data_IF_536802706818
#
_entry.id   IF_536802706818
#
_cell.length_a   1.000
_cell.length_b   1.000
_cell.length_c   1.000
_cell.angle_alpha   90.00
_cell.angle_beta   90.00
_cell.angle_gamma   90.00
#
_symmetry.space_group_name_H-M   'P 1'
#
loop_
_entity.id
_entity.type
_entity.pdbx_description
1 polymer ?
#
# COMPACT_ATOMS: atom_id res chain seq x y z
N UNK A 1 -6.90 11.87 -22.36
CA UNK A 1 -7.52 10.40 -22.65
C UNK A 1 -6.58 9.04 -22.19
N UNK A 2 -5.68 9.32 -21.57
CA UNK A 2 -5.08 8.04 -20.56
C UNK A 2 -4.87 8.90 -19.32
N UNK A 3 -4.83 10.13 -19.68
CA UNK A 3 -4.88 11.08 -17.91
C UNK A 3 -6.54 10.89 -17.15
N UNK A 4 -7.29 10.85 -18.28
CA UNK A 4 -8.87 10.40 -17.63
C UNK A 4 -9.08 9.90 -16.59
N UNK A 5 -8.59 8.37 -17.04
CA UNK A 5 -9.06 7.12 -16.75
C UNK A 5 -8.07 7.30 -14.77
N UNK A 6 -8.91 6.43 -14.22
CA UNK A 6 -8.59 6.32 -12.33
C UNK A 6 -7.49 5.53 -12.45
N UNK A 7 -6.54 5.83 -13.10
CA UNK A 7 -4.92 4.77 -13.12
C UNK A 7 -4.58 4.24 -12.36
N UNK A 8 -4.09 5.37 -10.85
CA UNK A 8 -3.86 4.78 -9.60
C UNK A 8 -5.34 4.14 -8.69
N UNK A 9 -6.26 4.12 -8.99
CA UNK A 9 -7.29 3.11 -8.19
C UNK A 9 -7.18 2.10 -9.13
N UNK A 10 -7.26 1.93 -10.47
CA UNK A 10 -7.17 0.65 -11.15
C UNK A 10 -5.61 0.01 -10.33
N UNK A 11 -4.65 0.61 -10.13
CA UNK A 11 -3.41 -0.30 -10.47
C UNK A 11 -3.05 -0.58 -8.40
N UNK A 12 -4.25 -0.06 -8.32
CA UNK A 12 -4.36 -0.22 -6.02
C UNK A 12 -5.64 -1.16 -6.03
N UNK A 13 -6.77 -1.28 -7.04
CA UNK A 13 -7.79 -2.35 -6.69
C UNK A 13 -7.31 -3.71 -7.58
N UNK A 14 -7.19 -3.52 -8.72
CA UNK A 14 -6.67 -5.13 -9.84
C UNK A 14 -6.15 -5.98 -8.56
N UNK A 15 -5.10 -5.57 -8.30
CA UNK A 15 -4.45 -6.92 -7.54
C UNK A 15 -5.04 -7.12 -6.43
N UNK A 16 -5.78 -6.11 -5.72
CA UNK A 16 -6.28 -6.96 -4.21
C UNK A 16 -8.44 -7.44 -4.66
N UNK A 17 -8.51 -7.00 -6.15
CA UNK A 17 -9.39 -7.98 -6.92
C UNK A 17 -9.03 -9.40 -6.91
N UNK A 18 -8.10 -9.11 -7.54
CA UNK A 18 -7.29 -10.93 -8.18
C UNK A 18 -6.63 -11.54 -7.21
N UNK A 19 -6.42 -10.99 -5.80
CA UNK A 19 -6.09 -11.82 -5.01
C UNK A 19 -7.32 -11.91 -4.55
N UNK A 20 -8.33 -11.74 -4.00
CA UNK A 20 -9.58 -11.96 -4.02
C UNK A 20 -10.06 -13.37 -4.92
N UNK A 21 -9.86 -12.75 -6.36
CA UNK A 21 -10.23 -14.47 -7.37
C UNK A 21 -9.29 -15.48 -6.88
N UNK A 22 -8.35 -15.47 -6.98
CA UNK A 22 -7.25 -16.15 -6.26
C UNK A 22 -7.51 -17.13 -5.04
N UNK A 23 -8.18 -16.61 -3.90
CA UNK A 23 -8.48 -17.03 -2.74
C UNK A 23 -9.61 -17.94 -2.90
N UNK A 24 -10.60 -17.03 -3.81
CA UNK A 24 -11.97 -18.23 -3.93
C UNK A 24 -11.58 -19.64 -5.17
N UNK A 25 -10.81 -19.33 -5.73
CA UNK A 25 -10.20 -20.52 -6.40
C UNK A 25 -9.51 -21.80 -6.08
N UNK A 26 -9.37 -21.21 -4.74
CA UNK A 26 -9.02 -22.28 -3.34
C UNK A 26 -7.51 -22.94 -3.94
N UNK A 27 -7.23 -23.70 -3.01
CA UNK A 27 -6.42 -25.10 -3.14
C UNK A 27 -6.48 -26.51 -3.35
N UNK A 28 -7.88 -26.73 -3.66
CA UNK A 28 -8.22 -27.65 -4.84
C UNK A 28 -7.56 -27.80 -6.22
N UNK A 29 -7.20 -26.57 -6.50
CA UNK A 29 -6.56 -26.81 -8.29
C UNK A 29 -5.15 -25.42 -7.95
N UNK A 30 -3.90 -25.87 -7.09
CA UNK A 30 -2.95 -24.91 -6.85
C UNK A 30 -2.79 -24.21 -8.35
N UNK A 31 -2.55 -25.34 -9.52
CA UNK A 31 -2.03 -24.49 -10.59
C UNK A 31 -2.67 -23.99 -11.26
N UNK A 32 -4.32 -24.11 -11.15
CA UNK A 32 -5.21 -22.48 -11.60
C UNK A 32 -4.97 -21.44 -10.65
N UNK A 33 -4.45 -21.64 -9.64
CA UNK A 33 -4.76 -20.50 -8.93
C UNK A 33 -3.01 -19.94 -8.87
N UNK A 34 -2.23 -20.80 -8.93
CA UNK A 34 -0.78 -19.84 -9.95
C UNK A 34 -0.79 -18.65 -11.06
N UNK A 35 -1.67 -19.48 -12.25
CA UNK A 35 -1.65 -18.88 -13.49
C UNK A 35 -2.67 -17.72 -12.63
N UNK A 36 -3.57 -17.92 -12.59
CA UNK A 36 -4.69 -16.84 -12.43
C UNK A 36 -3.78 -15.74 -11.66
N UNK A 37 -2.92 -15.86 -10.39
CA UNK A 37 -1.87 -15.11 -9.76
C UNK A 37 -0.97 -14.17 -10.44
N UNK A 38 -0.15 -15.24 -11.41
CA UNK A 38 0.60 -14.26 -12.48
C UNK A 38 -0.48 -13.71 -13.31
N UNK A 39 -1.35 -14.12 -14.07
CA UNK A 39 -2.14 -13.29 -14.92
C UNK A 39 -2.60 -11.73 -14.48
N UNK A 40 -2.93 -12.06 -12.68
CA UNK A 40 -2.75 -10.49 -12.29
C UNK A 40 -2.32 -9.87 -12.10
N UNK A 41 -0.42 -10.35 -11.28
CA UNK A 41 0.83 -9.32 -11.40
C UNK A 41 0.97 -9.01 -12.62
N UNK A 42 0.66 -9.77 -14.13
CA UNK A 42 1.42 -9.07 -15.08
C UNK A 42 0.49 -8.28 -15.36
N UNK A 43 -0.85 -8.05 -15.45
CA UNK A 43 -1.75 -7.38 -15.53
C UNK A 43 -1.73 -5.69 -14.58
N UNK A 44 -1.47 -5.99 -13.81
CA UNK A 44 -0.90 -4.47 -12.53
C UNK A 44 0.14 -4.38 -13.24
N UNK A 45 1.34 -4.95 -13.45
CA UNK A 45 2.46 -4.69 -13.41
C UNK A 45 2.44 -3.12 -15.13
N UNK A 46 1.26 -4.13 -16.08
CA UNK A 46 0.77 -3.12 -17.86
C UNK A 46 -0.06 -2.02 -16.94
N UNK A 47 -0.63 -2.17 -16.05
CA UNK A 47 -1.37 -0.97 -15.59
C UNK A 47 -0.57 0.41 -15.09
N UNK A 48 0.55 -0.56 -14.14
CA UNK A 48 1.34 0.49 -13.81
C UNK A 48 2.40 1.55 -14.33
N UNK A 49 2.79 0.38 -15.78
CA UNK A 49 3.75 1.50 -16.82
C UNK A 49 3.35 2.71 -17.43
N UNK A 50 2.11 3.12 -17.69
CA UNK A 50 2.03 4.57 -17.81
C UNK A 50 2.13 5.59 -17.06
N UNK A 51 2.61 4.95 -15.85
CA UNK A 51 2.50 6.01 -14.18
C UNK A 51 4.37 6.47 -15.27
N UNK A 52 5.18 5.55 -15.97
CA UNK A 52 6.62 6.07 -16.17
C UNK A 52 6.51 6.74 -17.72
N UNK A 53 5.82 6.12 -18.35
CA UNK A 53 6.15 6.41 -19.96
C UNK A 53 5.26 8.09 -19.90
N UNK A 54 4.06 8.58 -19.40
CA UNK A 54 3.62 9.73 -19.57
C UNK A 54 3.33 10.38 -18.08
N UNK A 55 4.96 10.12 -17.34
CA UNK A 55 5.45 10.85 -16.52
C UNK A 55 5.96 12.29 -16.92
N UNK A 56 5.67 13.69 -16.16
CA UNK A 56 6.47 14.62 -16.47
C UNK A 56 7.61 15.07 -15.67
N UNK A 57 8.90 14.89 -15.97
CA UNK A 57 9.94 14.88 -14.93
C UNK A 57 9.99 16.74 -15.08
N UNK A 58 9.85 17.39 -15.47
CA UNK A 58 9.58 18.92 -15.27
C UNK A 58 9.10 19.35 -14.35
N UNK A 59 7.92 19.12 -14.06
CA UNK A 59 7.68 19.89 -12.52
C UNK A 59 7.57 18.65 -11.10
N UNK A 60 7.09 19.81 -10.00
CA UNK A 60 6.96 19.20 -9.00
C UNK A 60 5.80 18.76 -8.39
N UNK A 61 4.94 19.15 -9.03
CA UNK A 61 3.15 18.93 -8.82
C UNK A 61 3.06 17.46 -8.96
N UNK A 62 1.99 16.98 -7.90
CA UNK A 62 1.58 15.68 -7.96
C UNK A 62 0.87 15.50 -9.10
N UNK A 63 0.66 13.73 -9.75
CA UNK A 63 0.20 13.69 -11.07
C UNK A 63 -0.65 12.45 -11.14
N UNK A 64 -1.39 12.43 -11.92
CA UNK A 64 -2.34 11.21 -12.23
C UNK A 64 -3.24 11.47 -11.17
N UNK A 65 -3.23 12.70 -10.45
CA UNK A 65 -4.25 12.73 -9.07
C UNK A 65 -6.11 12.75 -9.85
N UNK A 66 -6.48 11.79 -8.59
CA UNK A 66 -7.47 11.37 -8.10
C UNK A 66 -8.13 11.54 -7.13
N UNK A 67 -8.81 12.47 -7.08
CA UNK A 67 -9.54 13.23 -5.76
C UNK A 67 -11.04 13.21 -5.46
N UNK A 68 -11.92 12.21 -4.91
CA UNK A 68 -13.07 12.20 -4.71
C UNK A 68 -13.08 12.60 -3.02
N UNK A 69 -14.25 13.18 -2.39
CA UNK A 69 -14.62 12.99 -1.02
C UNK A 69 -14.97 11.71 -0.38
N UNK A 70 -14.75 11.62 0.26
CA UNK A 70 -15.04 10.17 1.07
C UNK A 70 -15.65 10.20 2.40
N UNK A 71 -15.22 10.97 3.37
CA UNK A 71 -15.79 11.63 4.31
C UNK A 71 -15.81 13.09 4.87
N UNK A 72 -16.93 13.54 4.57
CA UNK A 72 -17.50 15.00 4.77
C UNK A 72 -17.10 15.77 6.20
N UNK A 73 -17.54 15.02 6.41
CA UNK A 73 -17.20 15.70 8.09
C UNK A 73 -16.19 16.08 8.48
N UNK A 74 -14.80 15.02 8.22
CA UNK A 74 -13.61 15.51 8.43
C UNK A 74 -12.97 16.04 7.81
N UNK A 75 -13.23 16.54 6.24
CA UNK A 75 -12.31 16.53 5.58
C UNK A 75 -11.76 15.65 5.04
N UNK A 76 -11.78 14.17 4.74
CA UNK A 76 -11.25 13.56 4.75
C UNK A 76 -11.60 12.69 2.83
N UNK A 77 -10.78 12.62 2.01
CA UNK A 77 -10.87 12.17 0.91
C UNK A 77 -9.94 11.18 0.16
N UNK A 78 -10.60 10.69 -0.63
CA UNK A 78 -9.86 9.86 -1.76
C UNK A 78 -9.23 10.12 -2.49
N UNK A 79 -7.72 11.13 -1.91
CA UNK A 79 -6.80 11.59 -2.58
C UNK A 79 -5.81 10.89 -3.11
N UNK A 80 -5.18 10.42 -4.36
CA UNK A 80 -4.37 9.96 -4.81
C UNK A 80 -3.54 11.01 -5.64
N UNK A 81 -2.68 10.65 -5.75
CA UNK A 81 -1.46 11.03 -6.53
C UNK A 81 -0.03 10.68 -6.48
N UNK A 82 0.89 10.95 -7.58
CA UNK A 82 2.37 10.39 -7.80
C UNK A 82 3.54 11.30 -7.39
N UNK A 83 4.48 11.40 -7.27
CA UNK A 83 5.58 12.20 -7.48
C UNK A 83 6.87 11.41 -7.90
N UNK A 84 7.92 11.67 -7.65
CA UNK A 84 9.20 11.39 -8.72
C UNK A 84 9.49 10.15 -7.82
N UNK A 85 9.27 10.49 -6.73
CA UNK A 85 9.89 9.13 -5.37
C UNK A 85 8.91 7.91 -5.55
N UNK A 86 7.65 8.54 -5.24
CA UNK A 86 6.51 7.17 -5.17
C UNK A 86 6.42 6.44 -6.92
N UNK A 87 6.47 7.30 -8.00
CA UNK A 87 6.55 6.31 -9.21
C UNK A 87 7.41 5.23 -8.96
N UNK A 88 8.63 5.24 -9.08
CA UNK A 88 9.70 4.17 -9.22
C UNK A 88 9.25 3.09 -8.20
N UNK A 89 8.49 3.66 -7.25
CA UNK A 89 8.14 2.60 -5.73
C UNK A 89 6.90 1.81 -6.22
N UNK A 90 6.15 2.10 -6.72
CA UNK A 90 4.91 1.48 -7.49
C UNK A 90 5.80 0.69 -8.32
N UNK A 91 6.27 1.01 -9.68
CA UNK A 91 6.48 0.28 -10.42
C UNK A 91 7.86 -0.89 -10.08
N UNK A 92 8.36 -0.64 -8.89
CA UNK A 92 9.09 -1.60 -8.47
C UNK A 92 8.23 -2.39 -7.78
N UNK A 93 7.18 -2.04 -6.92
CA UNK A 93 6.71 -3.38 -6.56
C UNK A 93 5.60 -3.94 -7.27
N UNK A 94 4.76 -3.67 -8.37
CA UNK A 94 4.67 -4.29 -8.85
C UNK A 94 5.68 -5.59 -9.69
N UNK A 95 6.43 -4.86 -10.42
CA UNK A 95 7.32 -5.50 -10.90
C UNK A 95 8.03 -7.10 -9.87
N UNK A 96 8.30 -6.54 -8.98
CA UNK A 96 8.71 -7.87 -7.95
C UNK A 96 7.61 -8.55 -7.46
N UNK A 97 6.57 -8.40 -7.28
CA UNK A 97 5.16 -9.30 -7.19
C UNK A 97 5.17 -10.41 -8.26
N UNK A 98 5.31 -9.54 -9.67
CA UNK A 98 5.75 -10.90 -11.06
C UNK A 98 6.71 -12.11 -10.12
N UNK A 99 7.82 -11.64 -10.16
CA UNK A 99 9.05 -12.20 -9.22
C UNK A 99 8.58 -13.05 -8.39
N UNK A 100 8.09 -12.68 -7.24
CA UNK A 100 7.55 -13.39 -5.42
C UNK A 100 6.81 -14.70 -6.44
N UNK A 101 5.21 -14.34 -7.18
CA UNK A 101 4.73 -15.44 -7.64
C UNK A 101 5.49 -16.73 -8.24
N UNK A 102 6.10 -16.21 -9.70
CA UNK A 102 7.16 -17.27 -10.09
C UNK A 102 7.74 -18.07 -9.37
N UNK A 103 8.12 -17.13 -8.45
CA UNK A 103 9.11 -17.98 -6.96
C UNK A 103 8.23 -19.18 -6.38
N UNK A 104 7.55 -18.73 -6.05
CA UNK A 104 6.26 -19.04 -5.46
C UNK A 104 5.80 -20.58 -6.23
N UNK A 105 5.82 -20.76 -7.28
CA UNK A 105 5.32 -22.02 -7.75
C UNK A 105 6.45 -23.03 -7.64
N UNK A 106 7.44 -22.94 -7.18
CA UNK A 106 8.55 -23.82 -6.94
C UNK A 106 8.02 -24.27 -5.59
N UNK A 107 8.21 -23.10 -4.27
CA UNK A 107 9.11 -22.85 -3.02
C UNK A 107 7.74 -23.13 -2.38
N UNK A 108 6.09 -22.57 -2.70
CA UNK A 108 5.31 -22.56 -1.98
C UNK A 108 4.10 -24.13 -2.72
N UNK A 109 4.06 -24.87 -2.03
CA UNK A 109 3.16 -26.30 -2.18
C UNK A 109 2.25 -26.47 -1.09
N UNK A 110 2.32 -25.82 0.10
CA UNK A 110 1.18 -25.30 0.86
C UNK A 110 0.61 -24.78 1.01
N UNK A 111 -0.80 -24.74 0.93
CA UNK A 111 -2.33 -23.43 0.80
C UNK A 111 -1.29 -22.57 -0.59
N UNK A 112 -1.41 -22.64 -1.44
CA UNK A 112 -0.43 -21.80 -2.53
C UNK A 112 -1.43 -20.73 -2.91
N UNK A 113 -2.68 -20.98 -2.77
CA UNK A 113 -3.36 -20.14 -3.64
C UNK A 113 -3.70 -19.29 -1.92
N UNK A 114 -3.54 -19.13 -0.68
CA UNK A 114 -3.81 -18.69 0.29
C UNK A 114 -2.62 -17.50 0.40
N UNK A 115 -1.30 -18.34 -0.02
CA UNK A 115 -0.20 -17.17 0.10
C UNK A 115 -0.15 -16.51 -1.36
N UNK A 116 -0.52 -16.56 -2.63
CA UNK A 116 -0.53 -15.80 -3.74
C UNK A 116 -1.90 -14.92 -3.44
N UNK A 117 -3.00 -15.27 -2.96
CA UNK A 117 -3.40 -13.67 -2.57
C UNK A 117 -3.08 -13.30 -1.63
N UNK A 118 -2.67 -13.42 -0.67
CA UNK A 118 -1.93 -12.56 -0.14
C UNK A 118 -1.19 -11.49 -0.04
N UNK A 119 -0.10 -12.15 -1.66
CA UNK A 119 0.89 -11.57 -1.95
C UNK A 119 0.17 -10.70 -2.83
N UNK A 120 -1.02 -10.46 -3.45
CA UNK A 120 -1.67 -9.66 -4.69
C UNK A 120 -2.67 -8.73 -3.90
N UNK A 121 -2.82 -9.20 -3.02
CA UNK A 121 -3.56 -8.33 -2.13
C UNK A 121 -2.73 -7.14 -1.07
N UNK A 122 -1.63 -7.98 -0.84
CA UNK A 122 -0.55 -6.53 -0.38
C UNK A 122 0.03 -5.74 -1.29
N UNK A 123 0.08 -6.17 -2.70
CA UNK A 123 0.67 -5.52 -3.62
C UNK A 123 0.09 -4.46 -4.11
N UNK A 124 -1.60 -4.60 -3.62
CA UNK A 124 -2.79 -3.11 -3.87
C UNK A 124 -2.57 -2.68 -2.83
N UNK A 125 -2.34 -2.86 -1.42
CA UNK A 125 -2.08 -1.73 -0.44
C UNK A 125 -0.76 -1.04 -0.08
N UNK A 126 0.21 -1.55 -0.58
CA UNK A 126 1.45 -0.90 -1.16
C UNK A 126 1.53 0.35 -2.05
N UNK A 127 1.03 -0.52 -2.80
CA UNK A 127 0.68 0.94 -4.18
C UNK A 127 -0.41 1.92 -3.30
N UNK A 128 -1.29 1.37 -2.95
CA UNK A 128 -2.34 2.46 -2.14
C UNK A 128 -1.24 3.33 -1.31
N UNK A 129 -0.24 2.83 -0.54
CA UNK A 129 0.35 3.46 0.81
C UNK A 129 1.39 4.58 -0.02
N UNK A 130 1.88 4.29 -0.92
CA UNK A 130 2.92 4.85 -2.26
C UNK A 130 2.07 6.22 -2.71
N UNK A 131 0.79 5.77 -3.07
CA UNK A 131 -0.10 7.24 -3.77
C UNK A 131 -1.01 7.67 -3.31
N UNK A 132 -0.88 7.68 -1.75
CA UNK A 132 -2.05 7.96 -1.24
C UNK A 132 -1.41 9.45 -0.45
N UNK A 133 -2.25 10.66 -0.78
CA UNK A 133 -2.10 12.34 -0.74
C UNK A 133 -3.18 12.35 0.57
N UNK A 134 -3.90 12.09 1.21
CA UNK A 134 -4.80 11.79 2.16
C UNK A 134 -4.28 11.13 3.57
N UNK A 135 -3.50 11.97 4.61
CA UNK A 135 -2.80 10.97 5.53
C UNK A 135 -3.89 9.64 6.37
N UNK A 136 -4.64 9.97 6.55
CA UNK A 136 -5.85 8.87 6.90
C UNK A 136 -5.84 7.63 6.07
N UNK A 137 -6.04 8.05 4.27
CA UNK A 137 -5.89 7.29 3.55
C UNK A 137 -5.02 6.25 3.63
N UNK A 138 -3.66 6.93 3.55
CA UNK A 138 -2.38 6.33 4.02
C UNK A 138 -2.47 5.66 4.96
N UNK A 139 -2.37 6.01 6.22
CA UNK A 139 -3.04 5.26 6.99
C UNK A 139 -3.23 3.93 6.97
N UNK A 140 -4.47 3.79 6.34
CA UNK A 140 -5.22 2.58 6.52
C UNK A 140 -4.45 2.10 5.33
N UNK A 141 -3.93 2.20 4.30
CA UNK A 141 -3.58 1.22 3.50
C UNK A 141 -2.01 0.83 4.24
N UNK A 142 -1.79 1.58 5.25
CA UNK A 142 -0.14 1.20 6.05
C UNK A 142 -0.67 0.16 6.57
N UNK A 143 -1.82 0.36 7.76
CA UNK A 143 -2.17 -0.65 8.32
C UNK A 143 -2.72 -2.02 7.88
N UNK A 144 -3.91 -1.79 6.88
CA UNK A 144 -4.05 -3.02 5.52
C UNK A 144 -2.95 -3.80 5.22
N UNK A 145 -1.97 -3.18 4.79
CA UNK A 145 -0.99 -4.03 4.76
C UNK A 145 -0.17 -4.96 5.42
N UNK A 146 -0.10 -4.22 6.47
CA UNK A 146 -0.05 -5.86 8.04
C UNK A 146 -0.74 -6.84 8.07
N UNK A 147 -1.89 -6.64 7.47
CA UNK A 147 -3.10 -8.23 7.62
C UNK A 147 -2.19 -9.36 6.59
N UNK A 148 -1.94 -8.89 5.50
CA UNK A 148 -1.36 -10.25 4.40
C UNK A 148 -0.17 -10.50 5.06
N UNK A 149 0.77 -9.39 5.33
CA UNK A 149 2.30 -9.96 6.27
C UNK A 149 2.17 -10.90 7.03
N UNK A 150 1.22 -10.41 8.03
CA UNK A 150 0.99 -11.10 9.84
C UNK A 150 0.47 -12.76 9.35
N UNK A 151 -0.27 -12.74 7.97
CA UNK A 151 -0.95 -14.45 7.39
C UNK A 151 0.35 -15.01 6.76
N UNK A 152 1.19 -14.26 5.93
CA UNK A 152 2.42 -14.88 5.14
C UNK A 152 3.38 -14.98 6.83
N UNK A 153 3.91 -14.08 7.28
CA UNK A 153 4.80 -14.83 7.95
C UNK A 153 3.98 -16.04 8.74
N UNK A 154 3.07 -15.76 9.54
CA UNK A 154 2.25 -16.45 10.23
C UNK A 154 2.54 -18.57 9.69
N UNK A 155 2.19 -18.48 8.49
CA UNK A 155 1.99 -19.79 8.35
C UNK A 155 3.09 -20.14 7.17
N UNK A 156 3.34 -19.06 6.73
CA UNK A 156 4.97 -20.10 5.83
C UNK A 156 6.08 -19.50 5.98
N UNK A 157 6.03 -18.66 7.19
CA UNK A 157 7.30 -18.79 8.16
C UNK A 157 7.89 -19.56 8.74
N UNK A 158 9.21 -20.00 9.15
CA UNK A 158 9.98 -20.77 8.98
C UNK A 158 10.05 -20.63 10.73
N UNK A 159 11.02 -21.45 11.79
CA UNK A 159 11.14 -22.10 12.98
C UNK A 159 10.48 -20.84 13.77
N UNK A 160 9.66 -20.88 14.73
CA UNK A 160 9.09 -20.09 15.61
C UNK A 160 8.62 -18.40 15.31
N UNK A 161 7.91 -19.18 13.96
CA UNK A 161 7.02 -18.32 13.16
C UNK A 161 5.66 -17.35 13.44
N UNK A 162 5.06 -17.93 14.99
CA UNK A 162 3.91 -17.45 15.97
C UNK A 162 4.70 -16.68 16.75
N UNK A 163 5.80 -16.90 16.97
CA UNK A 163 6.67 -15.28 17.68
C UNK A 163 7.08 -14.56 17.30
N UNK A 164 7.75 -14.85 16.01
CA UNK A 164 7.89 -13.52 14.76
C UNK A 164 6.90 -13.00 14.54
N UNK A 165 6.08 -12.94 14.20
CA UNK A 165 4.62 -12.47 13.81
C UNK A 165 4.07 -11.70 14.67
N UNK A 166 3.64 -12.60 16.19
CA UNK A 166 3.49 -11.58 17.20
C UNK A 166 4.38 -10.45 17.01
N UNK A 167 5.39 -10.74 17.39
CA UNK A 167 6.48 -9.22 17.57
C UNK A 167 5.98 -8.74 16.19
N UNK A 168 6.32 -8.87 14.80
CA UNK A 168 6.33 -8.33 13.78
C UNK A 168 5.27 -7.10 14.01
N UNK A 169 4.01 -7.51 14.22
CA UNK A 169 2.68 -6.84 14.05
C UNK A 169 3.17 -5.85 15.51
N UNK A 170 3.33 -6.63 16.60
CA UNK A 170 3.22 -5.39 18.10
C UNK A 170 4.04 -4.33 17.83
N UNK A 171 5.13 -4.54 17.27
CA UNK A 171 6.21 -3.25 16.84
C UNK A 171 6.16 -2.40 16.10
N UNK A 172 5.13 -2.91 14.80
CA UNK A 172 4.70 -1.79 13.74
C UNK A 172 3.84 -1.34 14.30
N UNK A 173 2.66 -1.96 14.66
CA UNK A 173 1.19 -1.49 15.23
C UNK A 173 1.34 -0.67 16.51
N UNK A 174 2.33 -0.35 17.59
CA UNK A 174 2.70 -0.01 18.87
C UNK A 174 3.22 1.46 18.06
N UNK A 175 4.63 1.62 16.70
CA UNK A 175 5.02 2.58 15.66
C UNK A 175 3.71 3.94 15.11
N UNK A 176 2.91 2.74 14.60
CA UNK A 176 1.90 3.16 13.98
C UNK A 176 1.19 4.14 14.82
N UNK A 177 0.49 3.52 15.96
CA UNK A 177 -0.71 4.46 16.41
C UNK A 177 -0.17 5.24 17.25
N UNK A 178 0.75 5.71 17.48
CA UNK A 178 1.90 6.91 17.59
C UNK A 178 2.22 7.74 16.56
N UNK A 179 2.27 7.40 14.96
CA UNK A 179 1.94 7.96 14.02
C UNK A 179 0.16 8.30 13.95
N UNK A 180 -0.47 7.86 13.89
CA UNK A 180 -1.77 8.30 14.09
C UNK A 180 -2.47 9.48 14.73
N UNK A 181 -1.90 9.27 16.07
CA UNK A 181 -1.62 10.64 17.48
C UNK A 181 -1.50 12.01 16.77
N UNK A 182 -0.03 11.66 16.14
CA UNK A 182 0.60 12.88 15.11
C UNK A 182 -0.13 13.22 14.13
N UNK A 183 -0.89 12.39 13.56
CA UNK A 183 -1.82 13.18 12.15
C UNK A 183 -3.10 13.19 12.78
N UNK A 184 -3.84 12.94 13.79
CA UNK A 184 -4.76 13.32 14.31
C UNK A 184 -4.23 15.37 14.71
N UNK A 185 -3.47 15.45 15.30
CA UNK A 185 -2.70 16.12 16.06
C UNK A 185 -2.37 17.56 14.93
N UNK A 186 -1.78 16.94 13.51
CA UNK A 186 -1.45 18.18 12.86
C UNK A 186 -3.10 18.12 11.97
N UNK A 187 -4.18 17.33 12.10
CA UNK A 187 -5.45 17.89 11.82
C UNK A 187 -6.21 18.79 12.47
N UNK A 188 -5.58 18.89 14.04
CA UNK A 188 -6.42 19.73 14.59
C UNK A 188 -5.77 21.16 14.46
N UNK A 189 -4.70 21.45 13.49
CA UNK A 189 -3.95 22.51 13.26
C UNK A 189 -4.60 22.78 11.74
N UNK A 190 -4.56 22.01 11.32
CA UNK A 190 -4.49 21.99 9.41
C UNK A 190 -6.36 21.93 9.24
N UNK A 191 -7.06 21.75 9.59
CA UNK A 191 -8.78 21.38 9.56
C UNK A 191 -8.19 20.89 8.51
N UNK A 192 -7.50 19.78 8.04
CA UNK A 192 -7.05 19.04 6.53
C UNK A 192 -6.28 17.50 6.73
N UNK A 193 -6.89 16.72 6.51
CA UNK A 193 -5.68 15.32 6.60
C UNK A 193 -4.84 15.27 5.21
N UNK A 194 -5.58 16.22 3.92
CA UNK A 194 -4.45 16.49 2.91
C UNK A 194 -2.39 16.61 3.58
N UNK A 195 -1.76 15.47 2.87
CA UNK A 195 -0.53 15.88 3.11
C UNK A 195 -0.06 17.28 2.52
N UNK A 196 -0.38 17.34 1.79
CA UNK A 196 -0.02 18.88 0.90
C UNK A 196 -0.63 20.55 1.80
N UNK A 197 -1.49 20.27 2.51
CA UNK A 197 -1.69 21.19 3.51
C UNK A 197 -1.08 20.90 4.96
N UNK A 198 -0.92 19.83 5.01
CA UNK A 198 -0.11 19.60 6.08
C UNK A 198 1.78 19.74 5.93
N UNK A 199 2.39 20.21 4.74
CA UNK A 199 3.72 21.11 4.54
C UNK A 199 3.78 22.21 4.71
N UNK A 200 2.34 23.06 4.94
CA UNK A 200 2.43 24.12 4.86
C UNK A 200 1.84 24.86 6.22
N UNK A 201 2.00 23.76 7.18
CA UNK A 201 1.92 24.10 8.74
C UNK A 201 2.82 24.86 9.34
N UNK A 202 2.17 25.68 10.04
CA UNK A 202 3.09 26.23 10.91
C UNK A 202 3.37 25.87 12.44
N UNK A 203 4.15 24.83 12.35
CA UNK A 203 4.81 23.82 13.78
C UNK A 203 5.68 24.58 14.64
N UNK A 204 5.63 24.47 16.03
CA UNK A 204 6.19 25.16 16.81
C UNK A 204 7.78 24.18 16.92
N UNK A 205 8.89 24.40 17.20
CA UNK A 205 10.19 23.33 17.26
C UNK A 205 9.74 22.41 18.35
N UNK A 206 9.07 22.34 19.49
CA UNK A 206 8.70 21.33 20.33
C UNK A 206 7.55 20.09 20.04
N UNK A 207 6.53 20.62 19.04
CA UNK A 207 5.66 20.12 17.60
C UNK A 207 6.41 19.16 17.37
N UNK A 208 7.40 20.07 16.38
CA UNK A 208 7.92 19.26 15.31
C UNK A 208 8.94 18.02 15.69
N UNK A 209 9.61 18.18 16.96
CA UNK A 209 9.84 16.88 17.13
C UNK A 209 8.73 15.90 18.25
N UNK A 210 8.62 16.07 18.58
CA UNK A 210 7.31 15.24 19.14
C UNK A 210 6.63 14.49 17.97
N UNK A 211 6.58 15.12 17.06
CA UNK A 211 5.42 14.32 15.37
C UNK A 211 7.24 14.01 14.78
N UNK A 212 8.08 14.34 14.79
CA UNK A 212 9.24 13.84 14.22
C UNK A 212 9.84 12.29 14.87
N UNK A 213 9.44 12.18 16.21
CA UNK A 213 9.65 11.15 16.84
C UNK A 213 8.52 10.32 16.82
N UNK A 214 7.72 10.36 16.63
CA UNK A 214 5.95 9.80 16.83
C UNK A 214 6.50 8.84 14.95
N UNK A 215 6.74 9.48 14.03
CA UNK A 215 6.77 9.39 12.25
C UNK A 215 8.33 8.41 12.68
N UNK A 216 9.39 8.76 13.51
CA UNK A 216 10.46 8.26 13.60
C UNK A 216 10.06 6.48 13.94
N UNK A 217 9.52 6.32 15.23
CA UNK A 217 8.92 5.04 15.82
C UNK A 217 8.31 4.06 14.75
N UNK A 218 7.54 5.04 13.81
CA UNK A 218 6.40 4.06 12.76
C UNK A 218 7.03 3.91 11.95
N UNK A 219 8.39 4.10 11.31
CA UNK A 219 9.43 3.80 9.95
C UNK A 219 10.57 3.12 10.74
N UNK A 220 10.80 3.59 12.34
CA UNK A 220 12.16 2.47 12.56
C UNK A 220 11.83 0.99 12.57
#
# INVERSE_FOLDING_TARGET
MISDLPLLSLAVWLPIIGGIIVLFAGDKNPDGARKLALLFSIVTFIVTLPLYTAFDSSTHMMQFVEKAVWIKEFNIHYHLGIDGISMPLIILTSFMTIIVVIAAWEVIQYKAAQYLAAFLIMEGFMIGTFSALDSILFYIFFEAMLIPMFIVIGIWGGANRIYATLKFFLYTFVGSVLMLVALIYMYSKSGSFSILDMHDLKLGMTEQIFIFLAFLLAFA
#
